data_IF_314984083739
#
_entry.id   IF_314984083739
#
_cell.length_a   1.000
_cell.length_b   1.000
_cell.length_c   1.000
_cell.angle_alpha   90.00
_cell.angle_beta   90.00
_cell.angle_gamma   90.00
#
_symmetry.space_group_name_H-M   'P 1'
#
loop_
_entity.id
_entity.type
_entity.pdbx_description
1 polymer ?
#
# COMPACT_ATOMS: atom_id res chain seq x y z
N UNK A 1 10.08 -15.10 15.35
CA UNK A 1 10.02 -13.61 14.93
C UNK A 1 10.21 -13.32 13.05
N UNK A 2 9.60 -13.55 12.70
CA UNK A 2 9.74 -12.76 11.14
C UNK A 2 9.74 -11.37 10.75
N UNK A 3 10.73 -10.99 11.29
CA UNK A 3 11.02 -9.41 10.66
C UNK A 3 10.85 -9.22 9.37
N UNK A 4 10.19 -9.35 8.32
CA UNK A 4 10.01 -9.29 6.98
C UNK A 4 10.28 -7.39 6.83
N UNK A 5 11.21 -7.61 6.06
CA UNK A 5 11.38 -6.41 4.89
C UNK A 5 10.29 -6.07 4.37
N UNK A 6 9.89 -4.90 4.56
CA UNK A 6 8.41 -4.26 3.71
C UNK A 6 8.46 -2.79 3.37
N UNK A 7 8.20 -2.50 2.26
CA UNK A 7 8.26 -1.09 1.89
C UNK A 7 6.84 -0.44 1.88
N UNK A 8 6.53 0.76 2.52
CA UNK A 8 5.71 1.28 3.07
C UNK A 8 5.01 2.16 1.49
N UNK A 9 4.04 1.83 0.83
CA UNK A 9 3.85 3.22 -0.21
C UNK A 9 3.11 3.98 -0.03
N UNK A 10 1.88 3.70 1.24
CA UNK A 10 1.15 4.85 1.91
C UNK A 10 0.86 4.81 3.38
N UNK A 11 1.29 5.57 4.29
CA UNK A 11 1.29 5.77 5.30
C UNK A 11 0.18 5.74 6.48
N UNK A 12 -0.84 6.22 5.48
CA UNK A 12 -2.28 6.17 6.37
C UNK A 12 -3.11 6.56 4.66
N UNK A 13 -4.37 5.29 5.26
CA UNK A 13 -5.37 5.56 4.08
C UNK A 13 -6.49 6.43 4.53
N UNK A 14 -6.94 7.34 3.32
CA UNK A 14 -7.99 8.31 3.57
C UNK A 14 -9.31 7.75 4.63
N UNK A 15 -9.71 8.04 5.23
CA UNK A 15 -10.70 7.46 6.35
C UNK A 15 -10.21 6.51 7.05
N UNK A 16 -9.55 6.26 7.07
CA UNK A 16 -8.74 4.75 7.57
C UNK A 16 -7.45 5.16 8.53
N UNK A 17 -7.18 6.49 9.00
CA UNK A 17 -5.55 7.02 9.85
C UNK A 17 -5.03 6.18 10.59
N UNK A 18 -5.70 4.72 10.79
CA UNK A 18 -4.94 3.51 11.27
C UNK A 18 -3.98 2.80 10.43
N UNK A 19 -4.52 2.49 9.13
CA UNK A 19 -4.36 1.98 8.13
C UNK A 19 -3.17 2.27 7.44
N UNK A 20 -2.56 1.43 6.83
CA UNK A 20 -1.40 1.25 5.95
C UNK A 20 -0.99 0.48 4.93
N UNK A 21 -0.68 1.23 3.86
CA UNK A 21 -0.53 -0.13 2.57
C UNK A 21 0.91 -0.57 2.36
N UNK A 22 1.33 -1.45 2.27
CA UNK A 22 2.94 -2.18 2.49
C UNK A 22 2.89 -2.55 1.35
N UNK A 23 4.03 -3.30 0.80
CA UNK A 23 4.41 -3.81 -0.15
C UNK A 23 5.43 -4.91 0.21
N UNK A 24 4.82 -6.46 0.22
CA UNK A 24 6.53 -7.19 0.71
C UNK A 24 6.98 -7.62 -0.44
N UNK A 25 8.79 -6.89 -0.46
CA UNK A 25 9.32 -7.11 -0.89
C UNK A 25 9.89 -8.52 -1.38
N UNK A 26 9.84 -9.31 -0.73
CA UNK A 26 10.17 -10.60 -0.36
C UNK A 26 9.42 -11.71 -1.20
N UNK A 27 8.48 -11.52 -1.66
CA UNK A 27 7.52 -11.83 -3.02
C UNK A 27 8.20 -11.89 -4.52
N UNK A 28 8.49 -10.61 -4.48
CA UNK A 28 8.78 -10.14 -5.97
C UNK A 28 9.89 -10.46 -6.42
N UNK A 29 9.80 -10.93 -7.52
CA UNK A 29 11.12 -11.35 -8.43
C UNK A 29 12.23 -10.43 -8.80
N UNK A 30 13.36 -11.02 -8.76
CA UNK A 30 14.87 -9.81 -8.23
C UNK A 30 14.84 -8.43 -9.37
N UNK A 31 14.39 -8.57 -10.51
CA UNK A 31 14.22 -7.51 -11.69
C UNK A 31 13.13 -6.14 -10.66
N UNK A 32 11.62 -6.82 -10.10
CA UNK A 32 10.94 -5.77 -9.76
C UNK A 32 11.63 -5.75 -8.27
N UNK A 33 11.93 -6.41 -7.65
CA UNK A 33 12.77 -5.98 -6.06
C UNK A 33 13.70 -5.31 -6.83
N UNK A 34 14.84 -4.94 -7.65
CA UNK A 34 15.70 -3.75 -7.45
C UNK A 34 15.26 -3.17 -8.31
N UNK A 35 14.52 -2.85 -9.29
CA UNK A 35 13.59 -1.35 -9.73
C UNK A 35 12.81 -0.94 -8.41
N UNK A 36 12.11 -1.58 -7.73
CA UNK A 36 11.39 -0.75 -6.46
C UNK A 36 12.29 -0.32 -5.66
N UNK A 37 13.86 -1.29 -5.00
CA UNK A 37 14.87 -0.62 -4.24
C UNK A 37 15.37 0.68 -4.82
N UNK A 38 15.74 0.54 -5.69
CA UNK A 38 16.04 1.84 -6.71
C UNK A 38 14.91 2.86 -6.61
N UNK A 39 13.79 2.81 -6.65
CA UNK A 39 12.43 3.51 -6.95
C UNK A 39 12.66 4.47 -5.09
N UNK A 40 12.61 3.31 -4.16
CA UNK A 40 13.00 4.19 -2.88
C UNK A 40 14.13 4.65 -2.59
N UNK A 41 15.23 4.40 -3.02
CA UNK A 41 16.51 5.05 -2.73
C UNK A 41 16.47 6.48 -3.73
N UNK A 42 15.78 6.58 -5.02
CA UNK A 42 15.78 7.26 -5.32
C UNK A 42 15.57 9.22 -4.39
N UNK A 43 15.98 10.11 -5.15
CA UNK A 43 15.27 11.60 -4.96
C UNK A 43 14.31 11.63 -4.90
N UNK A 44 13.54 11.27 -5.46
CA UNK A 44 12.14 11.68 -6.30
C UNK A 44 11.22 10.28 -5.77
N UNK A 45 11.70 9.46 -5.13
CA UNK A 45 10.52 8.32 -3.98
C UNK A 45 10.97 9.05 -2.58
N UNK A 46 11.99 9.63 -1.97
CA UNK A 46 12.23 10.37 -1.14
C UNK A 46 11.35 11.56 -0.61
N UNK A 47 11.87 12.35 -2.15
CA UNK A 47 10.65 14.29 -1.98
C UNK A 47 9.42 13.52 -1.81
N UNK A 48 8.91 12.36 -2.23
CA UNK A 48 7.23 12.54 -2.11
C UNK A 48 7.15 12.00 -0.65
N UNK A 49 5.53 12.32 -0.24
CA UNK A 49 4.93 12.36 1.05
C UNK A 49 4.48 10.54 0.93
N UNK A 50 3.85 10.16 -0.06
CA UNK A 50 3.81 9.04 -0.21
C UNK A 50 4.30 8.00 -1.26
N UNK A 51 5.05 7.14 -1.18
CA UNK A 51 6.23 6.46 -2.26
C UNK A 51 5.12 6.04 -3.54
N UNK A 52 3.69 5.54 -3.14
CA UNK A 52 2.55 4.80 -3.80
C UNK A 52 2.60 6.68 -5.02
N UNK A 53 2.56 7.33 -4.72
CA UNK A 53 2.40 8.56 -5.64
C UNK A 53 3.24 8.86 -6.88
N UNK A 54 4.75 8.23 -6.21
CA UNK A 54 5.96 8.04 -6.98
C UNK A 54 5.97 7.11 -8.12
N UNK A 55 5.39 6.13 -7.28
CA UNK A 55 5.33 4.70 -8.02
C UNK A 55 3.90 4.53 -9.19
N UNK A 56 2.73 5.52 -9.26
CA UNK A 56 1.65 5.56 -10.13
C UNK A 56 2.47 5.96 -11.43
N UNK A 57 3.26 6.82 -11.25
CA UNK A 57 4.63 7.59 -12.34
C UNK A 57 5.26 6.58 -12.85
N UNK A 58 6.09 5.45 -12.14
CA UNK A 58 7.15 4.93 -12.25
C UNK A 58 6.11 3.83 -13.59
N UNK A 59 7.66 3.60 -13.72
CA UNK A 59 7.48 2.16 -14.68
C UNK A 59 7.77 0.99 -14.78
N UNK A 60 8.04 0.31 -14.32
CA UNK A 60 9.33 -0.91 -14.63
C UNK A 60 10.00 -1.23 -15.90
N UNK A 61 11.23 -1.56 -15.68
CA UNK A 61 11.37 -1.90 -16.69
C UNK A 61 11.24 -2.80 -18.56
N UNK A 62 10.02 -3.72 -17.65
CA UNK A 62 9.11 -4.23 -18.33
C UNK A 62 7.92 -3.23 -19.22
N UNK A 63 8.12 -1.99 -18.58
CA UNK A 63 7.00 -0.78 -19.35
C UNK A 63 6.31 -0.65 -19.15
N UNK A 64 5.20 -1.79 -17.73
CA UNK A 64 4.36 -1.85 -17.24
C UNK A 64 4.09 -1.35 -16.00
N UNK A 65 3.57 -0.32 -15.67
CA UNK A 65 3.10 0.87 -14.54
C UNK A 65 3.58 -0.20 -13.32
N UNK A 66 4.43 0.55 -12.16
CA UNK A 66 4.52 -0.27 -11.10
C UNK A 66 3.84 -0.43 -10.05
N UNK A 67 3.20 0.63 -9.67
CA UNK A 67 1.96 0.60 -8.71
C UNK A 67 0.59 -0.31 -9.51
N UNK A 68 0.17 -0.05 -10.32
CA UNK A 68 -0.94 -0.72 -10.72
C UNK A 68 -0.48 -2.42 -11.05
N UNK A 69 0.66 -2.78 -11.64
CA UNK A 69 0.78 -4.23 -11.37
C UNK A 69 1.07 -5.32 -10.36
N UNK A 70 1.71 -4.23 -8.82
CA UNK A 70 2.13 -4.53 -7.76
C UNK A 70 0.51 -4.36 -6.80
N UNK A 71 -0.50 -3.47 -7.54
CA UNK A 71 -1.72 -3.43 -6.85
C UNK A 71 -2.32 -5.14 -7.43
N UNK A 72 -2.54 -4.83 -9.00
CA UNK A 72 -3.53 -6.23 -9.59
C UNK A 72 -2.49 -7.73 -9.40
N UNK A 73 -2.02 -8.01 -8.86
CA UNK A 73 -1.15 -8.95 -8.45
C UNK A 73 -0.76 -9.38 -6.71
N UNK A 74 -1.36 -8.41 -6.39
CA UNK A 74 -1.84 -8.44 -4.79
C UNK A 74 -1.03 -8.26 -3.70
N UNK A 75 1.02 -7.89 -5.00
CA UNK A 75 1.66 -7.46 -3.54
C UNK A 75 1.68 -6.57 -2.51
N UNK A 76 0.38 -5.60 -3.09
CA UNK A 76 -0.07 -4.50 -1.81
C UNK A 76 -1.08 -5.22 -0.60
N UNK A 77 -0.64 -5.13 0.33
CA UNK A 77 -1.16 -5.82 2.01
C UNK A 77 -1.54 -4.31 2.58
N UNK A 78 -2.78 -4.46 3.33
CA UNK A 78 -3.23 -3.23 3.91
C UNK A 78 -2.75 -4.02 5.83
N UNK A 79 -1.98 -3.33 6.46
CA UNK A 79 -2.19 -3.44 8.00
C UNK A 79 -2.31 -2.03 8.85
N UNK A 80 -2.34 -2.04 9.97
CA UNK A 80 -2.24 -1.19 11.05
C UNK A 80 -0.97 -0.65 10.98
N UNK A 81 -1.15 0.42 10.89
CA UNK A 81 0.35 1.67 11.31
C UNK A 81 0.56 1.25 12.56
N UNK A 82 0.02 0.73 13.89
CA UNK A 82 0.85 0.19 15.11
C UNK A 82 1.52 -1.12 14.58
N UNK A 83 1.46 -1.94 13.78
CA UNK A 83 2.32 -3.79 13.65
C UNK A 83 3.39 -3.16 12.68
N UNK A 84 3.54 -2.20 12.01
CA UNK A 84 4.58 -1.30 11.37
C UNK A 84 5.62 -0.43 11.63
N UNK A 85 7.10 -0.35 11.76
CA UNK A 85 7.85 0.13 11.93
C UNK A 85 8.93 0.98 11.48
N UNK A 86 8.94 1.95 11.05
CA UNK A 86 9.36 2.75 9.75
C UNK A 86 10.99 2.79 10.41
N UNK A 87 12.11 2.36 9.61
CA UNK A 87 13.51 2.60 10.27
C UNK A 87 13.62 4.04 8.89
N UNK A 88 14.21 4.45 9.86
CA UNK A 88 15.17 5.58 9.07
C UNK A 88 16.45 5.77 9.96
N UNK A 89 17.44 5.71 8.38
CA UNK A 89 19.02 5.30 8.63
C UNK A 89 18.76 4.14 8.98
N UNK A 90 20.55 3.52 9.26
CA UNK A 90 21.23 2.10 9.57
C UNK A 90 20.59 1.98 11.36
N UNK A 91 20.68 3.03 11.95
CA UNK A 91 20.85 2.38 13.54
C UNK A 91 19.34 2.09 14.14
N UNK A 92 19.52 1.41 15.00
CA UNK A 92 18.39 0.58 15.72
C UNK A 92 17.70 1.92 16.32
N UNK A 93 17.82 3.32 16.68
CA UNK A 93 17.61 4.30 16.78
C UNK A 93 16.45 5.16 16.28
N UNK A 94 16.79 4.58 14.77
CA UNK A 94 16.14 5.27 13.80
C UNK A 94 14.67 3.99 13.53
N UNK A 95 13.71 3.20 14.51
CA UNK A 95 13.12 2.53 14.20
C UNK A 95 11.96 3.24 15.03
N UNK A 96 11.49 3.49 14.70
CA UNK A 96 9.96 4.56 14.62
C UNK A 96 8.47 3.51 14.45
N UNK A 97 8.11 3.11 14.92
CA UNK A 97 6.50 2.80 14.60
C UNK A 97 5.74 4.25 14.01
N UNK A 98 5.05 3.71 12.86
CA UNK A 98 3.98 4.20 12.01
C UNK A 98 2.82 5.12 12.77
N UNK A 99 2.70 4.77 13.88
CA UNK A 99 1.77 5.67 14.51
C UNK A 99 1.96 6.31 15.34
N UNK A 100 3.50 6.73 15.78
CA UNK A 100 4.14 7.50 16.55
C UNK A 100 4.35 8.54 15.67
N UNK A 101 5.09 8.02 14.24
CA UNK A 101 5.34 9.06 13.18
C UNK A 101 4.46 9.90 12.67
N UNK A 102 2.97 9.75 12.71
CA UNK A 102 1.75 10.02 12.06
C UNK A 102 1.19 10.90 13.18
N UNK A 103 1.47 10.63 14.32
CA UNK A 103 1.33 11.83 15.50
C UNK A 103 2.23 12.74 15.41
N UNK A 104 3.27 12.47 15.18
CA UNK A 104 4.48 13.99 15.40
C UNK A 104 4.54 14.48 14.06
N UNK A 105 4.14 14.03 12.71
CA UNK A 105 3.98 14.69 11.33
C UNK A 105 2.57 15.61 11.74
N UNK A 106 1.42 14.85 12.25
CA UNK A 106 0.25 15.92 12.60
C UNK A 106 0.65 16.79 13.48
N UNK A 107 1.65 16.82 14.48
CA UNK A 107 2.11 17.83 15.59
C UNK A 107 2.54 18.87 15.11
N UNK A 108 3.53 18.60 13.99
CA UNK A 108 4.35 19.42 12.81
C UNK A 108 3.75 19.63 12.10
N UNK A 109 2.41 19.54 11.31
CA UNK A 109 1.97 19.99 10.23
C UNK A 109 0.58 20.86 10.45
N UNK A 110 0.55 20.73 11.97
CA UNK A 110 -0.90 21.20 12.79
C UNK A 110 -2.62 20.63 12.02
N UNK A 111 -2.18 19.67 11.40
CA UNK A 111 -2.86 18.91 11.23
C UNK A 111 -3.76 17.97 11.20
N UNK A 112 -5.14 17.27 11.83
CA UNK A 112 -5.01 15.66 12.23
C UNK A 112 -4.77 14.72 11.58
N UNK A 113 -4.74 13.68 12.35
CA UNK A 113 -3.85 12.37 11.59
C UNK A 113 -4.67 11.54 10.47
N UNK A 114 -6.26 12.00 10.33
CA UNK A 114 -7.45 11.80 9.35
C UNK A 114 -6.84 12.51 8.21
N UNK A 115 -5.97 13.85 8.27
CA UNK A 115 -5.82 14.52 7.18
C UNK A 115 -4.69 14.98 6.27
N UNK A 116 -3.89 13.93 7.08
CA UNK A 116 -2.45 14.05 6.20
C UNK A 116 -2.48 12.30 5.06
N UNK A 117 -3.48 11.85 5.02
CA UNK A 117 -3.66 10.92 4.06
C UNK A 117 -4.06 11.32 2.78
N UNK A 118 -3.33 11.62 1.77
CA UNK A 118 -3.35 12.12 0.58
C UNK A 118 -4.74 11.61 0.12
N UNK A 119 -5.75 12.49 -0.02
CA UNK A 119 -6.94 12.88 -0.67
C UNK A 119 -6.61 11.47 -2.26
N UNK A 120 -6.45 10.62 -2.60
CA UNK A 120 -6.94 10.15 -3.96
C UNK A 120 -8.44 10.58 -5.02
N UNK A 121 -7.96 11.92 -5.47
CA UNK A 121 -8.67 12.18 -6.60
C UNK A 121 -9.40 11.01 -7.66
N UNK A 122 -9.42 9.78 -7.02
CA UNK A 122 -9.29 8.57 -7.88
C UNK A 122 -10.66 8.11 -7.93
N UNK A 123 -11.62 7.82 -8.45
CA UNK A 123 -12.89 7.39 -8.13
C UNK A 123 -13.19 6.04 -7.81
N UNK A 124 -13.54 5.07 -7.01
CA UNK A 124 -13.47 4.25 -6.25
C UNK A 124 -13.67 2.85 -7.61
N UNK A 125 -12.55 2.28 -7.60
CA UNK A 125 -12.34 1.02 -8.60
C UNK A 125 -13.19 -0.02 -7.72
N UNK A 126 -14.51 0.04 -8.31
CA UNK A 126 -15.79 -1.24 -7.86
C UNK A 126 -14.69 -2.55 -7.46
N UNK A 127 -15.11 -2.96 -6.43
CA UNK A 127 -14.67 -4.01 -5.58
C UNK A 127 -15.42 -5.36 -6.91
N UNK A 128 -14.65 -5.77 -7.64
CA UNK A 128 -15.04 -6.66 -8.34
C UNK A 128 -15.56 -8.28 -7.59
N UNK A 129 -16.60 -8.25 -6.93
CA UNK A 129 -16.89 -9.63 -5.86
C UNK A 129 -17.28 -10.44 -6.97
N UNK A 130 -15.97 -11.37 -6.80
CA UNK A 130 -16.05 -13.01 -6.83
C UNK A 130 -17.58 -13.17 -6.06
N UNK A 131 -18.32 -13.88 -6.71
CA UNK A 131 -19.46 -14.92 -6.42
C UNK A 131 -19.26 -15.91 -7.16
N UNK A 132 -18.91 -16.86 -6.57
CA UNK A 132 -18.72 -18.40 -6.59
C UNK A 132 -20.33 -18.49 -6.67
N UNK A 133 -20.89 -18.82 -7.54
CA UNK A 133 -21.92 -19.49 -7.81
C UNK A 133 -22.11 -21.11 -8.22
N UNK A 134 -22.03 -22.16 -7.22
CA UNK A 134 -22.22 -23.68 -7.34
C UNK A 134 -23.90 -23.78 -6.79
N UNK A 135 -24.20 -24.87 -7.56
CA UNK A 135 -25.40 -25.50 -6.67
C UNK A 135 -26.90 -25.22 -6.81
N UNK A 136 -27.54 -26.08 -7.58
CA UNK A 136 -29.10 -26.76 -7.33
C UNK A 136 -30.30 -26.00 -8.34
N UNK A 137 -30.23 -26.73 -10.28
CA UNK A 137 -31.24 -26.56 -10.76
C UNK A 137 -32.37 -27.54 -9.93
N UNK A 138 -33.49 -27.44 -8.96
CA UNK A 138 -34.28 -28.49 -9.09
C UNK A 138 -35.78 -27.63 -9.04
N UNK A 139 -36.80 -27.93 -10.07
CA UNK A 139 -37.46 -28.19 -10.00
C UNK A 139 -38.58 -26.89 -10.06
N UNK A 140 -39.02 -26.84 -10.94
CA UNK A 140 -40.79 -26.68 -10.85
C UNK A 140 -41.44 -26.31 -12.40
N UNK A 141 -42.12 -27.43 -12.34
CA UNK A 141 -43.75 -27.00 -13.12
C UNK A 141 -44.66 -26.55 -11.84
N UNK A 142 -45.85 -25.88 -12.57
CA UNK A 142 -46.43 -26.04 -13.57
C UNK A 142 -47.23 -24.89 -13.88
N UNK A 143 -48.20 -25.03 -15.08
CA UNK A 143 -49.43 -24.22 -15.27
C UNK A 143 -49.62 -23.00 -15.93
N UNK A 144 -49.82 -23.44 -17.12
CA UNK A 144 -51.24 -23.00 -17.57
C UNK A 144 -51.48 -24.07 -19.30
#
# INVERSE_FOLDING_TARGET
ESKSKVVVLYRTVPSEPNNCLVLGTKFLPEMYHNALMRAVESEGGQAENELGVYLARQTFPDGTNMLAMLHDDGYIKKFKTKDIIMTYGTTDEGRIPLNKLNEMIAKESGVKVSELAVADDTPPAQKKKTTAKKTDAKETAPKE
#
